data_IF_675565055666
#
_entry.id   IF_675565055666
#
_cell.length_a   1.000
_cell.length_b   1.000
_cell.length_c   1.000
_cell.angle_alpha   90.00
_cell.angle_beta   90.00
_cell.angle_gamma   90.00
#
_symmetry.space_group_name_H-M   'P 1'
#
loop_
_entity.id
_entity.type
_entity.pdbx_description
1 polymer ?
#
# COMPACT_ATOMS: atom_id res chain seq x y z
N UNK A 1 18.41 -3.39 10.79
CA UNK A 1 18.65 -1.79 10.17
C UNK A 1 17.24 -1.37 10.26
N UNK A 2 16.76 -0.68 10.05
CA UNK A 2 15.33 0.32 9.38
C UNK A 2 14.74 0.50 8.52
N UNK A 3 14.13 0.11 7.70
CA UNK A 3 13.25 0.29 6.56
C UNK A 3 11.87 0.81 6.76
N UNK A 4 11.25 1.63 5.62
CA UNK A 4 9.93 1.85 5.18
C UNK A 4 9.53 1.20 3.66
N UNK A 5 8.23 0.65 4.11
CA UNK A 5 7.58 -0.21 3.26
C UNK A 5 5.99 0.64 3.40
N UNK A 6 5.79 0.74 2.25
CA UNK A 6 4.07 1.19 2.11
C UNK A 6 3.96 -0.06 0.87
N UNK A 7 2.46 -0.49 1.93
CA UNK A 7 1.53 -1.89 0.89
C UNK A 7 0.36 -0.78 0.72
N UNK A 8 -0.28 -1.39 -0.30
CA UNK A 8 -1.57 -0.77 -0.67
C UNK A 8 -2.76 -1.29 0.20
N UNK A 9 -3.58 -0.80 0.37
CA UNK A 9 -4.79 -0.91 1.08
C UNK A 9 -5.93 -2.19 0.52
N UNK A 10 -5.78 -2.05 -1.06
CA UNK A 10 -7.05 -2.55 -1.19
C UNK A 10 -5.99 -3.88 -1.79
N UNK A 11 -4.85 -4.55 -1.99
CA UNK A 11 -3.95 -5.28 -2.06
C UNK A 11 -4.10 -6.54 -0.79
N UNK A 12 -4.30 -5.55 0.35
CA UNK A 12 -4.06 -6.02 1.71
C UNK A 12 -5.70 -6.75 2.10
N UNK A 13 -6.70 -5.84 1.16
CA UNK A 13 -8.21 -6.57 1.60
C UNK A 13 -8.34 -7.34 0.70
N UNK A 14 -8.30 -7.30 -0.51
CA UNK A 14 -8.13 -8.65 -1.70
C UNK A 14 -7.61 -9.78 -0.48
N UNK A 15 -6.42 -9.83 -0.77
CA UNK A 15 -5.37 -11.18 -0.39
C UNK A 15 -4.37 -11.38 0.53
N UNK A 16 -4.47 -9.92 1.29
CA UNK A 16 -3.40 -9.60 2.09
C UNK A 16 -2.74 -10.56 3.08
N UNK A 17 -2.02 -11.03 3.73
CA UNK A 17 -1.78 -12.11 5.10
C UNK A 17 -2.11 -10.82 6.00
N UNK A 18 -2.62 -11.27 7.35
CA UNK A 18 -2.63 -10.99 8.55
C UNK A 18 -1.40 -10.21 9.03
N UNK A 19 -0.75 -8.86 9.39
CA UNK A 19 0.50 -9.02 10.28
C UNK A 19 0.20 -7.80 11.25
N UNK A 20 0.69 -7.86 12.43
CA UNK A 20 1.10 -7.22 13.31
C UNK A 20 2.42 -6.43 14.26
N UNK A 21 2.33 -5.70 14.89
CA UNK A 21 3.42 -5.52 15.34
C UNK A 21 4.45 -6.48 16.11
N UNK A 22 5.68 -6.76 15.72
CA UNK A 22 6.44 -7.70 16.45
C UNK A 22 6.48 -9.02 15.56
N UNK A 23 5.54 -9.49 14.51
CA UNK A 23 5.26 -10.34 13.62
C UNK A 23 6.65 -10.33 12.97
N UNK A 24 7.02 -11.56 12.36
CA UNK A 24 7.95 -11.65 11.22
C UNK A 24 7.48 -11.87 9.98
N UNK A 25 7.41 -11.18 8.75
CA UNK A 25 6.90 -10.78 7.61
C UNK A 25 7.99 -11.44 6.51
N UNK A 26 7.68 -11.69 5.26
CA UNK A 26 8.57 -11.51 4.50
C UNK A 26 7.29 -11.25 3.12
N UNK A 27 7.77 -9.83 2.65
CA UNK A 27 7.52 -9.16 1.70
C UNK A 27 8.30 -8.89 0.38
N UNK A 28 8.09 -9.22 -0.83
CA UNK A 28 8.58 -8.40 -2.17
C UNK A 28 8.47 -7.50 -2.43
N UNK A 29 9.57 -6.67 -2.50
CA UNK A 29 10.18 -4.84 -2.32
C UNK A 29 10.40 -4.90 -3.55
N UNK A 30 10.49 -3.29 -3.74
CA UNK A 30 10.25 -2.85 -4.52
C UNK A 30 11.00 -1.55 -4.02
N UNK A 31 11.85 -1.28 -4.64
CA UNK A 31 13.01 0.52 -3.78
C UNK A 31 12.13 1.19 -4.54
N UNK A 32 11.36 2.45 -3.53
CA UNK A 32 10.82 3.73 -3.85
C UNK A 32 12.18 4.75 -4.78
N UNK A 33 11.69 5.79 -4.97
CA UNK A 33 12.64 7.05 -5.45
C UNK A 33 13.36 7.71 -3.94
N UNK A 34 14.18 8.07 -4.25
CA UNK A 34 14.29 8.67 -2.77
C UNK A 34 13.97 10.39 -2.79
N UNK A 35 13.22 10.44 -1.96
CA UNK A 35 13.33 12.17 -1.58
C UNK A 35 14.41 12.46 -1.52
N UNK A 36 14.71 13.79 -1.55
CA UNK A 36 15.60 14.54 -1.38
C UNK A 36 14.99 15.06 0.06
N UNK A 37 15.76 15.04 1.04
CA UNK A 37 15.31 15.69 2.56
C UNK A 37 14.45 14.43 3.54
N UNK A 38 14.31 13.47 2.67
CA UNK A 38 13.27 12.91 3.48
C UNK A 38 14.78 11.47 4.45
N UNK A 39 15.63 11.98 5.16
CA UNK A 39 16.13 11.20 6.42
C UNK A 39 16.69 10.21 5.62
N UNK A 40 17.38 9.53 6.42
CA UNK A 40 18.33 8.07 5.85
C UNK A 40 17.49 7.14 5.77
N UNK A 41 16.11 6.53 6.46
CA UNK A 41 15.59 5.69 5.86
C UNK A 41 15.54 5.46 4.55
N UNK A 42 15.42 4.18 4.06
CA UNK A 42 15.62 3.82 2.74
C UNK A 42 13.59 3.23 3.13
N UNK A 43 13.49 3.83 1.86
CA UNK A 43 11.43 3.15 1.14
C UNK A 43 11.27 2.35 0.02
N UNK A 44 10.27 1.45 0.25
CA UNK A 44 9.54 0.75 -0.45
C UNK A 44 8.40 0.58 -0.71
N UNK A 45 8.35 -0.30 -1.46
CA UNK A 45 6.52 -0.42 -2.08
C UNK A 45 6.84 -1.98 -1.76
N UNK A 46 5.66 -2.68 -1.46
CA UNK A 46 5.25 -4.36 -1.52
C UNK A 46 4.57 -4.38 -3.04
N UNK A 47 5.28 -5.58 -3.43
CA UNK A 47 4.49 -5.62 -4.28
C UNK A 47 4.09 -7.42 -4.38
N UNK A 48 2.75 -7.36 -4.43
CA UNK A 48 1.76 -8.61 -4.27
C UNK A 48 1.49 -9.69 -5.63
N UNK A 49 0.76 -8.85 -7.06
CA UNK A 49 0.35 -9.40 -8.27
C UNK A 49 0.94 -9.48 -9.18
N UNK A 50 2.42 -9.64 -9.03
CA UNK A 50 3.25 -9.28 -9.89
C UNK A 50 3.51 -8.57 -11.22
N UNK A 51 3.11 -7.34 -10.71
CA UNK A 51 2.44 -5.97 -11.77
C UNK A 51 4.12 -5.27 -11.79
N UNK A 52 4.93 -5.75 -10.82
CA UNK A 52 6.22 -5.03 -11.59
C UNK A 52 7.09 -5.68 -12.59
N UNK A 53 7.25 -4.43 -13.27
CA UNK A 53 7.68 -5.52 -14.73
C UNK A 53 9.46 -5.98 -14.28
N UNK A 54 9.40 -6.76 -15.37
CA UNK A 54 10.78 -8.23 -14.63
C UNK A 54 11.87 -7.23 -14.98
N UNK A 55 12.35 -6.24 -15.33
CA UNK A 55 13.67 -5.16 -15.50
C UNK A 55 13.74 -4.40 -14.21
N UNK A 56 12.87 -4.45 -13.40
CA UNK A 56 12.45 -3.37 -12.24
C UNK A 56 13.21 -4.79 -10.75
N UNK A 57 13.86 -3.93 -10.10
CA UNK A 57 14.73 -4.99 -8.97
C UNK A 57 13.39 -5.12 -8.26
N UNK A 58 13.15 -6.40 -7.84
CA UNK A 58 12.28 -6.60 -6.86
C UNK A 58 12.14 -8.40 -6.02
N UNK A 59 12.89 -8.07 -4.68
CA UNK A 59 13.44 -9.48 -4.13
C UNK A 59 12.45 -9.50 -2.82
N UNK A 60 12.04 -11.18 -2.23
CA UNK A 60 11.50 -11.03 -1.13
C UNK A 60 12.49 -10.64 -0.23
N UNK A 61 12.15 -10.24 0.87
CA UNK A 61 12.95 -9.70 2.02
C UNK A 61 12.17 -9.95 3.61
N UNK A 62 12.87 -10.40 4.51
CA UNK A 62 12.20 -10.87 6.17
C UNK A 62 12.29 -9.50 6.66
N UNK A 63 11.76 -9.26 7.72
CA UNK A 63 12.19 -8.63 8.55
C UNK A 63 10.71 -8.62 9.65
N UNK A 64 11.02 -7.87 11.02
CA UNK A 64 10.32 -7.88 12.02
C UNK A 64 9.30 -6.79 11.44
N UNK A 65 7.95 -6.65 12.06
CA UNK A 65 7.25 -5.41 11.99
C UNK A 65 7.42 -4.47 13.39
N UNK A 66 7.99 -3.25 13.51
CA UNK A 66 8.14 -2.68 14.17
C UNK A 66 6.98 -1.45 14.60
N UNK A 67 6.53 -0.63 13.51
CA UNK A 67 5.41 0.01 13.42
C UNK A 67 4.70 0.14 12.12
N UNK A 68 3.37 0.22 12.79
CA UNK A 68 1.99 0.22 11.24
C UNK A 68 1.32 1.76 11.24
N UNK A 69 1.10 2.04 10.57
CA UNK A 69 0.27 3.41 9.98
C UNK A 69 -0.58 3.59 9.41
N UNK A 70 -1.94 3.54 9.53
CA UNK A 70 -2.67 3.54 7.90
C UNK A 70 -2.74 4.78 7.77
N UNK A 71 -2.29 5.21 6.27
CA UNK A 71 -2.32 6.78 5.61
C UNK A 71 -3.46 6.78 4.83
N UNK A 72 -4.46 7.39 5.67
CA UNK A 72 -5.61 8.16 5.45
C UNK A 72 -5.57 9.61 4.61
N UNK A 73 -6.24 9.88 3.37
CA UNK A 73 -6.08 11.34 2.08
C UNK A 73 -7.79 11.16 1.90
N UNK A 74 -7.68 12.96 2.18
CA UNK A 74 -9.02 13.17 1.84
C UNK A 74 -8.87 13.66 0.42
N UNK A 75 -9.84 13.50 -0.54
CA UNK A 75 -9.87 13.43 -2.07
C UNK A 75 -10.38 15.20 -2.76
N UNK A 76 -10.44 15.61 -3.71
CA UNK A 76 -11.38 16.71 -4.31
C UNK A 76 -12.13 15.93 -5.46
N UNK A 77 -13.78 16.01 -5.55
CA UNK A 77 -13.40 15.89 -7.22
C UNK A 77 -12.38 16.46 -8.18
N UNK A 78 -12.39 15.51 -9.36
CA UNK A 78 -11.70 15.87 -10.27
C UNK A 78 -12.54 16.24 -11.31
N UNK A 79 -11.89 16.80 -12.75
CA UNK A 79 -12.89 17.60 -13.57
C UNK A 79 -13.40 16.91 -14.65
N UNK A 80 -13.34 15.70 -14.29
CA UNK A 80 -14.82 14.73 -14.79
C UNK A 80 -15.10 13.95 -13.77
N UNK A 81 -16.63 13.58 -13.93
CA UNK A 81 -17.72 13.11 -12.75
C UNK A 81 -17.42 11.35 -12.60
N UNK A 82 -16.60 11.06 -11.39
CA UNK A 82 -16.16 10.42 -10.31
C UNK A 82 -14.99 10.15 -10.25
N UNK A 83 -14.06 10.68 -11.00
CA UNK A 83 -12.43 10.83 -10.67
C UNK A 83 -12.45 11.54 -9.55
N UNK A 84 -11.27 10.87 -8.61
CA UNK A 84 -10.77 11.49 -7.43
C UNK A 84 -9.85 11.70 -7.34
N UNK A 85 -9.13 13.53 -7.14
CA UNK A 85 -8.00 13.48 -6.67
C UNK A 85 -7.27 13.65 -5.41
N UNK A 86 -6.38 13.25 -5.03
CA UNK A 86 -6.15 13.29 -3.73
C UNK A 86 -5.89 14.35 -3.46
N UNK A 87 -6.31 14.99 -2.27
CA UNK A 87 -5.86 16.34 -1.92
C UNK A 87 -4.58 16.83 -0.97
N UNK A 88 -3.45 17.31 -1.33
CA UNK A 88 -2.45 18.00 -1.33
C UNK A 88 -2.27 17.74 0.52
N UNK A 89 -1.04 16.95 1.09
CA UNK A 89 -0.81 17.87 2.57
C UNK A 89 -1.99 17.73 3.38
N UNK A 90 -3.06 16.56 2.85
CA UNK A 90 -3.92 16.31 3.94
C UNK A 90 -3.82 14.70 4.24
N UNK A 91 -2.46 14.26 4.23
CA UNK A 91 -2.52 12.71 4.64
C UNK A 91 -2.59 12.83 6.09
N UNK A 92 -3.29 11.64 7.03
CA UNK A 92 -3.31 11.49 8.30
C UNK A 92 -2.84 10.51 8.20
N UNK A 93 -2.02 10.34 8.98
CA UNK A 93 -1.46 9.44 9.84
C UNK A 93 -1.62 8.31 10.83
N UNK A 94 -2.60 6.92 11.31
CA UNK A 94 -2.90 6.45 12.16
C UNK A 94 -2.49 5.21 12.61
N UNK A 95 -2.08 5.52 14.20
CA UNK A 95 -0.94 4.45 14.30
C UNK A 95 -2.35 2.99 14.58
N UNK A 96 -1.72 2.03 13.57
CA UNK A 96 -2.46 0.37 14.19
C UNK A 96 -1.11 0.15 15.20
N UNK A 97 -2.42 -1.38 15.94
CA UNK A 97 -1.25 -2.45 16.50
C UNK A 97 -0.95 -3.79 15.55
N UNK A 98 -1.99 -3.58 14.57
CA UNK A 98 -2.21 -4.60 13.53
C UNK A 98 -3.44 -4.46 12.48
N UNK A 99 -2.82 -4.98 11.01
CA UNK A 99 -3.53 -4.95 9.86
C UNK A 99 -4.48 -6.34 9.77
N UNK A 100 -5.48 -6.44 9.55
CA UNK A 100 -6.43 -7.56 9.70
C UNK A 100 -6.09 -7.94 7.70
N UNK A 101 -6.22 -9.55 7.71
CA UNK A 101 -6.04 -10.04 6.22
C UNK A 101 -7.05 -9.63 5.37
N UNK A 102 -7.21 -10.25 4.13
CA UNK A 102 -8.53 -10.16 3.21
C UNK A 102 -9.68 -10.24 4.13
N UNK A 103 -10.42 -9.39 3.42
CA UNK A 103 -12.33 -9.47 3.96
C UNK A 103 -12.42 -8.77 5.62
N UNK A 104 -11.20 -7.54 5.75
CA UNK A 104 -11.48 -7.15 6.70
C UNK A 104 -11.50 -5.44 6.12
N UNK A 105 -12.11 -4.94 6.92
CA UNK A 105 -12.52 -3.26 6.64
C UNK A 105 -11.53 -2.81 7.94
N UNK A 106 -10.62 -1.82 7.81
CA UNK A 106 -10.06 -1.60 9.17
C UNK A 106 -10.99 0.16 9.73
N UNK A 107 -11.50 0.11 11.14
CA UNK A 107 -12.19 1.49 11.37
C UNK A 107 -10.72 2.80 11.18
N UNK A 108 -11.64 3.84 10.57
CA UNK A 108 -11.43 5.29 10.15
C UNK A 108 -11.68 5.52 9.33
N UNK A 109 -12.69 5.11 8.58
CA UNK A 109 -13.34 5.68 7.11
C UNK A 109 -14.27 6.75 7.83
N UNK A 110 -13.68 7.97 7.63
CA UNK A 110 -14.92 9.35 7.79
C UNK A 110 -15.00 9.17 6.25
N UNK A 111 -16.40 9.92 6.44
CA UNK A 111 -16.84 9.69 4.77
C UNK A 111 -15.57 11.14 4.21
N UNK A 112 -14.73 11.42 4.83
CA UNK A 112 -13.95 12.81 4.20
C UNK A 112 -12.73 12.07 3.83
N UNK A 113 -11.72 10.52 4.47
CA UNK A 113 -11.14 10.73 4.53
C UNK A 113 -10.53 8.95 4.26
N UNK A 114 -10.37 8.51 3.28
CA UNK A 114 -9.96 7.26 2.96
C UNK A 114 -8.81 6.61 3.41
N UNK A 115 -8.86 5.35 3.75
CA UNK A 115 -7.43 4.03 3.91
C UNK A 115 -6.64 4.53 2.19
N UNK A 116 -5.74 4.71 2.22
CA UNK A 116 -5.04 3.52 0.35
C UNK A 116 -3.93 3.03 0.91
N UNK A 117 -3.03 3.69 1.81
CA UNK A 117 -1.86 3.15 1.99
C UNK A 117 -1.45 2.62 3.77
N UNK A 118 -0.93 1.39 3.84
CA UNK A 118 0.26 0.99 5.32
C UNK A 118 1.69 1.54 5.05
N UNK A 119 1.66 2.16 6.07
CA UNK A 119 3.12 2.12 6.03
C UNK A 119 4.01 1.86 7.45
N UNK A 120 4.54 0.95 7.10
CA UNK A 120 5.23 -0.13 8.15
C UNK A 120 6.56 0.41 7.81
N UNK A 121 7.32 0.45 9.51
CA UNK A 121 8.74 0.42 9.93
C UNK A 121 9.05 -1.45 10.07
N UNK A 122 9.77 -1.60 8.84
CA UNK A 122 10.41 -2.94 8.97
C UNK A 122 11.76 -3.10 9.21
N UNK A 123 12.11 -3.96 10.71
CA UNK A 123 13.40 -4.22 11.00
C UNK A 123 14.08 -5.38 10.15
N UNK A 124 14.50 -5.04 9.65
CA UNK A 124 15.69 -6.21 8.42
C UNK A 124 16.92 -6.35 8.88
N UNK A 125 17.66 -7.83 8.91
CA UNK A 125 19.08 -7.63 9.23
C UNK A 125 19.97 -6.95 8.39
N UNK A 126 21.37 -6.36 9.46
CA UNK A 126 22.03 -5.62 8.47
C UNK A 126 22.84 -5.46 7.16
N UNK A 127 22.59 -7.28 7.18
CA UNK A 127 23.21 -7.42 5.90
C UNK A 127 22.39 -8.03 4.54
N UNK A 128 21.03 -7.47 5.27
CA UNK A 128 19.73 -8.04 4.08
C UNK A 128 20.26 -7.47 2.71
N UNK A 129 20.11 -8.15 1.48
CA UNK A 129 20.37 -7.97 0.33
C UNK A 129 19.05 -6.84 0.19
N UNK A 130 18.61 -5.59 -0.24
CA UNK A 130 17.58 -5.25 -0.86
C UNK A 130 17.34 -4.50 -2.41
N UNK A 131 16.30 -4.66 -2.61
CA UNK A 131 16.15 -4.28 -4.00
C UNK A 131 16.93 -2.94 -4.37
N UNK A 132 17.60 -2.62 -5.08
CA UNK A 132 18.18 -0.91 -5.93
C UNK A 132 17.29 -0.25 -6.87
N UNK A 133 16.95 0.87 -6.13
CA UNK A 133 16.14 2.05 -7.21
C UNK A 133 16.47 2.20 -8.77
N UNK A 134 16.20 2.01 -9.44
CA UNK A 134 15.99 2.35 -10.99
C UNK A 134 15.28 3.52 -11.40
N UNK A 135 16.08 4.45 -11.76
CA UNK A 135 15.64 5.33 -12.00
C UNK A 135 15.13 5.33 -13.48
N UNK A 136 14.06 4.64 -14.06
CA UNK A 136 13.09 5.02 -14.97
C UNK A 136 12.05 5.17 -15.56
N UNK A 137 12.42 6.49 -15.00
CA UNK A 137 11.17 7.54 -15.51
C UNK A 137 9.65 7.16 -14.62
N UNK A 138 9.46 6.07 -14.01
CA UNK A 138 8.22 5.89 -13.23
C UNK A 138 7.58 6.34 -12.12
N UNK A 139 7.64 7.98 -12.24
CA UNK A 139 6.48 8.40 -11.77
C UNK A 139 5.57 8.08 -12.32
N UNK A 140 5.07 7.86 -13.17
CA UNK A 140 4.07 7.90 -14.43
C UNK A 140 3.16 6.77 -13.82
N UNK A 141 3.83 5.38 -12.58
CA UNK A 141 2.92 4.32 -12.73
C UNK A 141 1.72 4.68 -11.57
N UNK A 142 2.33 5.47 -11.10
CA UNK A 142 1.44 6.32 -9.66
C UNK A 142 0.35 6.36 -10.10
N UNK A 143 -0.22 7.17 -12.05
CA UNK A 143 -1.59 7.61 -11.68
C UNK A 143 -2.23 6.62 -12.58
N UNK A 144 -1.68 5.35 -13.40
CA UNK A 144 -3.12 4.92 -14.20
C UNK A 144 -3.18 2.94 -13.94
N UNK A 145 -2.81 3.02 -12.53
CA UNK A 145 -3.06 1.64 -11.98
C UNK A 145 -4.61 1.31 -11.62
N UNK A 146 -4.87 2.72 -11.06
CA UNK A 146 -5.94 2.88 -10.10
C UNK A 146 -7.96 2.62 -10.44
N UNK A 147 -7.33 2.70 -12.07
CA UNK A 147 -8.98 3.01 -13.12
C UNK A 147 -8.82 1.53 -13.47
N UNK A 148 -7.37 0.90 -14.06
CA UNK A 148 -7.92 -0.09 -15.34
C UNK A 148 -8.84 -1.43 -14.59
N UNK A 149 -8.79 -1.59 -13.02
CA UNK A 149 -9.84 -2.80 -12.41
C UNK A 149 -10.88 -2.64 -12.15
N UNK A 150 -11.32 -0.98 -12.03
CA UNK A 150 -12.49 -0.48 -11.15
C UNK A 150 -14.03 -1.22 -11.97
N UNK A 151 -14.47 -1.97 -11.48
CA UNK A 151 -16.34 -1.68 -11.01
C UNK A 151 -16.22 -0.26 -10.76
N UNK A 152 -17.11 0.03 -12.20
CA UNK A 152 -17.44 1.66 -11.27
C UNK A 152 -19.05 1.42 -10.72
N UNK A 153 -18.99 0.47 -9.80
CA UNK A 153 -20.18 0.07 -9.15
C UNK A 153 -19.92 -0.21 -7.50
N UNK A 154 -19.40 1.40 -6.67
CA UNK A 154 -19.67 1.38 -5.25
C UNK A 154 -20.24 1.95 -4.72
N UNK A 155 -21.50 1.33 -4.54
CA UNK A 155 -22.39 2.29 -4.16
C UNK A 155 -22.02 2.48 -2.28
N UNK A 156 -22.23 4.22 -1.92
CA UNK A 156 -22.49 4.86 -0.73
C UNK A 156 -22.28 3.59 0.54
N UNK A 157 -21.50 3.44 1.85
CA UNK A 157 -22.11 2.66 2.82
C UNK A 157 -23.27 2.32 2.94
N UNK A 158 -23.43 1.54 2.20
CA UNK A 158 -24.82 0.82 2.56
C UNK A 158 -25.06 -0.98 2.76
N UNK A 159 -25.34 -1.49 4.02
CA UNK A 159 -25.19 -2.46 4.46
C UNK A 159 -25.89 -3.44 3.50
N UNK A 160 -24.75 -4.08 2.67
CA UNK A 160 -25.88 -4.93 2.00
C UNK A 160 -24.32 -6.19 1.60
N UNK A 161 -25.09 -7.11 2.12
CA UNK A 161 -24.07 -8.71 1.46
C UNK A 161 -24.10 -9.17 0.57
N UNK A 162 -23.37 -8.97 -0.85
CA UNK A 162 -22.98 -9.76 -1.80
C UNK A 162 -22.16 -9.62 -2.24
N UNK A 163 -21.64 -11.25 -2.40
CA UNK A 163 -20.39 -11.36 -3.38
C UNK A 163 -19.28 -10.71 -3.92
N UNK A 164 -18.00 -10.44 -3.75
CA UNK A 164 -17.12 -10.18 -4.32
C UNK A 164 -16.84 -11.22 -5.35
N UNK A 165 -16.04 -10.70 -6.34
CA UNK A 165 -15.44 -11.76 -7.37
C UNK A 165 -13.97 -12.63 -6.77
N UNK A 166 -14.68 -14.12 -6.57
CA UNK A 166 -13.34 -15.16 -6.36
C UNK A 166 -12.08 -14.81 -7.68
N UNK A 167 -10.95 -14.57 -7.41
CA UNK A 167 -9.82 -14.21 -8.15
C UNK A 167 -9.40 -16.20 -8.37
N UNK A 168 -9.18 -16.53 -9.89
CA UNK A 168 -8.81 -17.96 -10.16
C UNK A 168 -7.34 -17.99 -9.32
N UNK A 169 -7.18 -19.35 -8.85
CA UNK A 169 -6.44 -19.92 -8.31
C UNK A 169 -4.69 -19.90 -9.35
N UNK A 170 -4.00 -19.59 -9.15
CA UNK A 170 -2.68 -20.52 -9.83
C UNK A 170 -1.98 -21.38 -9.49
#
# INVERSE_FOLDING_TARGET
>A
MMIEVELSEWEQHCCGDPFRIGATVTWKLVARAPIKDAGTVRRYREEHHGETPEHVPHLPVTGTVRTIQGLHYAFDEGPHPGELTVRPSNEVAVGLDAVPGAGTQLPGCSAEHRLLVYRVRLEVAEDAVLPGYVGDGQDDWLGQGQDRGRPTGHRACAQSSTSMPRCAAS
#
